data_IF_139512749568
#
_entry.id   IF_139512749568
#
_cell.length_a   1.000
_cell.length_b   1.000
_cell.length_c   1.000
_cell.angle_alpha   90.00
_cell.angle_beta   90.00
_cell.angle_gamma   90.00
#
_symmetry.space_group_name_H-M   'P 1'
#
loop_
_entity.id
_entity.type
_entity.pdbx_description
1 polymer ?
#
# COMPACT_ATOMS: atom_id res chain seq x y z
N UNK A 1 19.56 -16.69 -5.55
CA UNK A 1 19.10 -15.53 -4.51
C UNK A 1 20.03 -14.80 -4.98
N UNK A 2 21.42 -14.16 -4.77
CA UNK A 2 21.94 -12.99 -4.66
C UNK A 2 22.01 -11.94 -5.98
N UNK A 3 21.59 -12.29 -7.22
CA UNK A 3 21.41 -11.48 -8.37
C UNK A 3 19.97 -11.53 -8.49
N UNK A 4 19.34 -12.24 -8.92
CA UNK A 4 18.03 -12.60 -9.24
C UNK A 4 16.78 -11.32 -7.85
N UNK A 5 17.18 -11.60 -6.55
CA UNK A 5 16.65 -11.07 -5.78
C UNK A 5 16.45 -9.04 -5.97
N UNK A 6 17.76 -9.12 -6.31
CA UNK A 6 17.71 -7.53 -6.49
C UNK A 6 17.36 -6.73 -7.53
N UNK A 7 17.35 -7.89 -8.72
CA UNK A 7 16.84 -7.34 -9.81
C UNK A 7 15.13 -7.35 -9.66
N UNK A 8 14.34 -8.07 -9.04
CA UNK A 8 12.64 -8.51 -9.24
C UNK A 8 12.21 -7.55 -7.75
N UNK A 9 13.14 -7.28 -6.61
CA UNK A 9 12.92 -6.23 -5.50
C UNK A 9 11.70 -5.35 -5.91
N UNK A 10 12.34 -4.25 -6.66
CA UNK A 10 11.43 -2.99 -7.48
C UNK A 10 10.23 -3.78 -7.54
N UNK A 11 9.77 -4.84 -8.53
CA UNK A 11 8.58 -5.03 -9.10
C UNK A 11 7.58 -5.86 -7.45
N UNK A 12 8.12 -6.67 -6.71
CA UNK A 12 7.72 -7.43 -5.64
C UNK A 12 7.21 -6.39 -4.55
N UNK A 13 8.35 -5.11 -4.65
CA UNK A 13 7.91 -3.91 -3.62
C UNK A 13 6.32 -3.33 -3.78
N UNK A 14 6.38 -3.27 -5.75
CA UNK A 14 5.09 -2.53 -6.21
C UNK A 14 4.05 -3.35 -5.88
N UNK A 15 4.09 -5.15 -6.02
CA UNK A 15 3.42 -6.08 -6.16
C UNK A 15 2.75 -5.84 -4.73
N UNK A 16 3.49 -5.56 -3.63
CA UNK A 16 3.01 -5.68 -2.08
C UNK A 16 2.03 -4.23 -1.96
N UNK A 17 2.51 -3.66 -2.63
CA UNK A 17 1.80 -2.08 -2.57
C UNK A 17 0.19 -2.23 -2.51
N UNK A 18 -0.13 -2.95 -4.35
CA UNK A 18 -1.09 -2.79 -4.44
C UNK A 18 -1.69 -3.73 -3.83
N UNK A 19 -1.46 -4.71 -3.55
CA UNK A 19 -2.11 -6.02 -2.38
C UNK A 19 -2.19 -5.27 -1.15
N UNK A 20 -1.76 -4.27 -0.38
CA UNK A 20 -1.71 -3.71 0.72
C UNK A 20 -2.86 -2.72 0.69
N UNK A 21 -2.62 -1.95 -0.69
CA UNK A 21 -3.93 -1.03 -0.53
C UNK A 21 -5.43 -2.24 -0.82
N UNK A 22 -5.39 -3.03 -1.96
CA UNK A 22 -6.48 -3.82 -2.12
C UNK A 22 -7.31 -4.25 -0.79
N UNK A 23 -6.42 -5.21 0.38
CA UNK A 23 -6.82 -5.29 1.23
C UNK A 23 -7.68 -3.95 2.62
N UNK A 24 -7.48 -3.46 1.74
CA UNK A 24 -8.28 -2.23 2.56
C UNK A 24 -9.77 -2.03 1.85
N UNK A 25 -9.81 -1.98 0.68
CA UNK A 25 -10.70 -2.03 -0.22
C UNK A 25 -12.00 -3.48 -0.10
N UNK A 26 -11.34 -4.63 0.57
CA UNK A 26 -12.47 -5.09 1.46
C UNK A 26 -13.47 -5.26 2.58
N UNK A 27 -13.73 -4.41 2.73
CA UNK A 27 -14.39 -3.81 3.62
C UNK A 27 -15.98 -4.26 4.06
N UNK A 28 -16.78 -4.74 2.44
CA UNK A 28 -17.67 -4.70 1.66
C UNK A 28 -17.47 -6.54 2.06
N UNK A 29 -16.51 -6.99 1.47
CA UNK A 29 -16.39 -8.73 2.04
C UNK A 29 -16.48 -8.97 3.12
N UNK A 30 -15.64 -8.15 4.20
CA UNK A 30 -15.63 -8.30 5.92
C UNK A 30 -16.94 -8.18 6.12
N UNK A 31 -17.86 -6.99 5.78
CA UNK A 31 -19.21 -7.26 6.56
C UNK A 31 -20.48 -8.19 6.19
N UNK A 32 -20.20 -8.61 5.16
CA UNK A 32 -20.97 -9.94 4.77
C UNK A 32 -20.46 -11.03 5.12
N UNK A 33 -19.38 -11.54 5.39
CA UNK A 33 -18.62 -12.63 5.71
C UNK A 33 -18.23 -12.39 7.00
N UNK A 34 -17.49 -11.49 7.88
CA UNK A 34 -16.67 -11.50 9.29
C UNK A 34 -18.66 -11.54 10.24
N UNK A 35 -18.36 -12.44 10.92
CA UNK A 35 -18.88 -12.81 12.68
C UNK A 35 -18.85 -11.62 13.33
N UNK A 36 -19.82 -11.16 14.07
CA UNK A 36 -19.99 -10.10 15.29
C UNK A 36 -18.61 -10.40 16.37
N UNK A 37 -18.08 -10.78 16.21
CA UNK A 37 -16.81 -10.81 17.12
C UNK A 37 -15.51 -10.55 16.83
N UNK A 38 -15.75 -10.34 15.19
CA UNK A 38 -14.40 -9.83 14.03
C UNK A 38 -14.38 -7.80 13.86
N UNK A 39 -13.38 -7.68 14.52
CA UNK A 39 -13.09 -6.38 14.52
C UNK A 39 -11.76 -5.98 13.87
N UNK A 40 -11.65 -5.74 12.25
CA UNK A 40 -10.56 -5.34 11.88
C UNK A 40 -11.23 -3.92 11.60
N UNK A 41 -9.35 -3.56 11.20
CA UNK A 41 -10.05 -1.61 11.11
C UNK A 41 -10.72 -1.65 9.93
N UNK A 42 -11.22 -1.71 8.55
CA UNK A 42 -12.05 -1.11 8.06
C UNK A 42 -13.66 -1.68 8.83
N UNK A 43 -13.92 -2.22 9.27
CA UNK A 43 -15.25 -2.65 9.76
C UNK A 43 -15.01 -1.91 10.77
N UNK A 44 -14.27 -1.15 11.73
CA UNK A 44 -14.29 0.19 12.99
C UNK A 44 -14.63 1.52 12.14
N UNK A 45 -13.93 1.75 10.62
CA UNK A 45 -14.41 2.59 9.95
C UNK A 45 -15.53 2.90 9.59
N UNK A 46 -15.98 1.76 9.15
CA UNK A 46 -17.29 1.69 9.07
C UNK A 46 -18.71 1.70 10.02
N UNK A 47 -18.05 1.18 11.02
CA UNK A 47 -19.07 1.34 12.50
C UNK A 47 -18.91 2.74 13.02
N UNK A 48 -17.88 3.93 12.89
CA UNK A 48 -17.65 5.05 13.23
C UNK A 48 -18.21 5.78 12.13
N UNK A 49 -18.65 5.63 11.12
CA UNK A 49 -19.54 6.55 10.25
C UNK A 49 -20.56 6.59 10.75
N UNK A 50 -21.27 5.34 11.54
CA UNK A 50 -22.91 5.53 11.89
C UNK A 50 -22.99 6.40 13.54
N UNK A 51 -21.96 6.34 13.97
CA UNK A 51 -21.72 7.49 15.35
C UNK A 51 -21.57 8.57 15.76
N UNK A 52 -21.01 8.91 14.64
CA UNK A 52 -20.31 10.72 13.88
C UNK A 52 -19.51 10.41 13.29
N UNK A 53 -19.26 11.80 12.59
CA UNK A 53 -18.10 11.48 11.31
C UNK A 53 -17.13 10.90 12.17
N UNK A 54 -15.95 9.87 12.42
CA UNK A 54 -14.82 9.79 12.75
C UNK A 54 -13.87 10.02 12.06
N UNK A 55 -13.03 11.05 12.93
CA UNK A 55 -11.84 11.41 12.27
C UNK A 55 -10.88 10.07 11.65
N UNK A 56 -11.45 8.67 12.40
CA UNK A 56 -10.08 7.60 11.73
C UNK A 56 -10.24 7.50 9.93
N UNK A 57 -11.66 7.54 9.87
CA UNK A 57 -11.54 7.48 8.20
C UNK A 57 -10.51 8.02 7.45
N UNK A 58 -10.26 9.84 8.41
CA UNK A 58 -9.39 10.69 7.27
C UNK A 58 -8.20 10.38 7.59
N UNK A 59 -7.84 9.89 8.97
CA UNK A 59 -6.72 9.50 9.44
C UNK A 59 -5.93 8.37 8.75
N UNK A 60 -6.72 7.12 8.42
CA UNK A 60 -6.70 5.97 7.54
C UNK A 60 -6.47 6.52 6.09
N UNK A 61 -7.11 7.22 5.22
CA UNK A 61 -6.89 7.93 3.94
C UNK A 61 -5.06 8.68 3.75
N UNK A 62 -5.15 9.54 4.93
CA UNK A 62 -3.86 10.25 4.92
C UNK A 62 -2.86 8.92 5.04
N UNK A 63 -3.15 7.92 5.83
CA UNK A 63 -2.04 7.01 6.14
C UNK A 63 -1.58 6.49 4.33
N UNK A 64 -2.60 6.06 3.86
CA UNK A 64 -2.61 5.79 2.97
C UNK A 64 -2.41 6.01 1.63
N UNK A 65 -2.39 7.05 1.35
CA UNK A 65 -1.77 8.42 0.62
C UNK A 65 -0.25 8.57 1.09
N UNK A 66 0.31 8.49 1.73
CA UNK A 66 1.63 8.80 2.70
C UNK A 66 2.43 7.67 2.51
N UNK A 67 2.15 5.96 2.74
CA UNK A 67 2.57 5.20 2.05
C UNK A 67 2.64 5.05 0.41
N UNK A 68 1.70 5.33 -0.19
CA UNK A 68 1.45 5.08 -1.55
C UNK A 68 2.58 6.23 -2.19
N UNK A 69 2.86 7.21 -1.27
CA UNK A 69 3.46 8.57 -2.40
C UNK A 69 4.77 7.90 -1.25
N UNK A 70 5.56 7.27 -0.45
CA UNK A 70 6.69 7.04 0.23
C UNK A 70 7.54 5.76 -0.89
N UNK A 71 6.23 5.02 -1.25
CA UNK A 71 6.70 3.89 -2.78
C UNK A 71 6.87 4.32 -3.81
N UNK A 72 6.02 5.31 -3.91
CA UNK A 72 6.25 5.71 -5.70
C UNK A 72 7.90 6.25 -5.51
N UNK A 73 7.85 7.25 -4.32
CA UNK A 73 9.40 7.74 -3.98
C UNK A 73 10.57 7.00 -4.31
N UNK A 74 10.51 5.60 -3.65
CA UNK A 74 11.26 4.45 -3.10
C UNK A 74 11.49 4.20 -4.65
N UNK A 75 10.57 4.12 -5.42
CA UNK A 75 10.17 3.00 -6.78
C UNK A 75 10.92 3.86 -7.37
N UNK A 76 11.11 5.68 -7.60
CA UNK A 76 12.06 6.22 -9.09
C UNK A 76 13.29 6.39 -7.75
N UNK A 77 13.43 6.63 -6.76
CA UNK A 77 14.42 6.50 -5.84
C UNK A 77 15.62 5.32 -6.88
N UNK A 78 14.87 4.27 -6.70
CA UNK A 78 15.82 2.78 -7.13
C UNK A 78 15.87 2.41 -8.25
N UNK A 79 15.04 3.34 -9.45
CA UNK A 79 14.55 3.52 -11.00
C UNK A 79 16.04 4.15 -11.12
N UNK A 80 16.42 5.45 -10.71
CA UNK A 80 17.58 6.38 -10.68
C UNK A 80 18.68 6.32 -10.57
N UNK A 81 18.79 5.07 -9.26
CA UNK A 81 19.75 4.39 -9.10
C UNK A 81 20.23 3.45 -10.09
N UNK A 82 19.32 2.48 -10.57
CA UNK A 82 19.56 1.89 -11.58
C UNK A 82 19.50 1.98 -12.97
N UNK A 83 19.41 3.50 -13.72
CA UNK A 83 19.78 4.33 -14.40
C UNK A 83 21.29 4.59 -14.08
N UNK A 84 21.81 5.24 -12.76
CA UNK A 84 22.80 5.65 -12.31
C UNK A 84 24.24 4.30 -13.02
N UNK A 85 23.28 2.65 -12.15
CA UNK A 85 23.96 1.82 -12.43
C UNK A 85 24.66 1.05 -13.92
N UNK A 86 23.16 1.77 -14.91
CA UNK A 86 23.56 1.15 -16.29
C UNK A 86 24.28 1.73 -17.45
N UNK A 87 24.97 3.20 -16.40
CA UNK A 87 26.05 3.85 -17.69
C UNK A 87 25.23 3.91 -18.70
N UNK A 88 24.64 4.54 -18.92
CA UNK A 88 24.17 5.20 -20.34
C UNK A 88 24.31 6.46 -20.44
N UNK A 89 25.86 6.18 -21.28
CA UNK A 89 26.91 7.17 -21.54
C UNK A 89 25.65 7.48 -23.01
N UNK A 90 25.06 8.76 -23.18
CA UNK A 90 24.45 9.16 -24.47
C UNK A 90 25.43 9.89 -25.05
N UNK A 91 25.81 8.96 -26.08
CA UNK A 91 26.40 9.28 -26.88
C UNK A 91 25.95 10.91 -28.15
#
# INVERSE_FOLDING_TARGET
FKVVLPLITPGVVSGALFAFVTSFDEVVAVLFIAGPEQQTIPRQMWNGIREAISPAILAVATILVIISTLLLATVEILRRRSEKLRGVTPS
#
